data_IF_152614117617
#
_entry.id   IF_152614117617
#
_cell.length_a   1.000
_cell.length_b   1.000
_cell.length_c   1.000
_cell.angle_alpha   90.00
_cell.angle_beta   90.00
_cell.angle_gamma   90.00
#
_symmetry.space_group_name_H-M   'P 1'
#
loop_
_entity.id
_entity.type
_entity.pdbx_description
1 polymer ?
#
# COMPACT_ATOMS: atom_id res chain seq x y z
N UNK A 1 -9.93 37.47 16.52
CA UNK A 1 -10.52 36.20 15.46
C UNK A 1 -9.62 34.77 15.33
N UNK A 2 -9.54 33.90 15.73
CA UNK A 2 -8.42 32.75 16.30
C UNK A 2 -8.85 31.68 15.53
N UNK A 3 -8.62 30.60 14.53
CA UNK A 3 -8.70 29.06 14.31
C UNK A 3 -9.31 28.70 13.61
N UNK A 4 -9.35 28.91 12.10
CA UNK A 4 -10.40 27.92 11.25
C UNK A 4 -9.25 27.29 10.31
N UNK A 5 -8.18 27.97 10.18
CA UNK A 5 -7.35 27.85 9.50
C UNK A 5 -6.01 26.65 8.93
N UNK A 6 -6.69 24.91 10.20
CA UNK A 6 -5.62 24.71 10.24
C UNK A 6 -6.51 23.17 10.43
N UNK A 7 -8.30 22.86 10.48
CA UNK A 7 -8.46 21.58 9.95
C UNK A 7 -8.59 21.33 8.56
N UNK A 8 -8.72 21.71 7.49
CA UNK A 8 -8.57 21.27 6.60
C UNK A 8 -7.11 20.43 5.76
N UNK A 9 -5.88 21.31 6.59
CA UNK A 9 -4.75 20.81 6.22
C UNK A 9 -4.75 19.54 7.33
N UNK A 10 -5.04 19.55 8.56
CA UNK A 10 -4.99 18.48 9.04
C UNK A 10 -5.81 17.27 8.63
N UNK A 11 -6.96 17.38 8.01
CA UNK A 11 -7.80 16.28 7.40
C UNK A 11 -7.34 15.95 6.08
N UNK A 12 -6.70 16.81 5.48
CA UNK A 12 -6.07 16.50 4.58
C UNK A 12 -4.61 15.67 4.48
N UNK A 13 -3.69 15.94 5.53
CA UNK A 13 -3.00 15.32 5.91
C UNK A 13 -2.76 13.68 6.48
N UNK A 14 -4.45 13.67 7.11
CA UNK A 14 -4.32 12.42 7.91
C UNK A 14 -5.11 11.53 6.83
N UNK A 15 -5.71 11.73 5.83
CA UNK A 15 -6.57 11.07 4.80
C UNK A 15 -5.36 10.68 3.42
N UNK A 16 -4.07 12.10 3.16
CA UNK A 16 -2.89 11.55 2.39
C UNK A 16 -2.02 10.45 2.81
N UNK A 17 -1.82 10.87 4.42
CA UNK A 17 -1.01 9.56 4.90
C UNK A 17 -0.96 8.12 4.72
N UNK A 18 -2.37 7.71 4.47
CA UNK A 18 -2.55 6.23 4.15
C UNK A 18 -2.32 6.32 2.64
N UNK A 19 -2.32 6.80 1.29
CA UNK A 19 -1.93 6.57 0.04
C UNK A 19 -0.66 7.54 -0.39
N UNK A 20 -0.40 8.19 0.33
CA UNK A 20 0.23 9.40 -0.25
C UNK A 20 1.84 8.65 -0.76
N UNK A 21 2.59 7.72 0.13
CA UNK A 21 3.61 7.37 0.13
C UNK A 21 3.68 5.57 -1.09
N UNK A 22 2.58 4.75 -0.25
CA UNK A 22 2.56 4.33 -1.60
C UNK A 22 2.39 4.25 -2.88
N UNK A 23 1.32 5.12 -3.51
CA UNK A 23 1.18 6.11 -4.74
C UNK A 23 2.88 6.48 -5.08
N UNK A 24 3.49 7.25 -4.31
CA UNK A 24 4.84 7.77 -4.80
C UNK A 24 5.78 6.18 -5.02
N UNK A 25 5.62 5.35 -4.12
CA UNK A 25 6.64 4.20 -4.20
C UNK A 25 6.07 3.71 -5.96
N UNK A 26 4.39 3.23 -6.01
CA UNK A 26 4.30 2.86 -7.42
C UNK A 26 4.50 3.52 -8.39
N UNK A 27 4.55 5.08 -8.79
CA UNK A 27 5.01 5.95 -9.37
C UNK A 27 6.44 5.32 -9.80
N UNK A 28 7.29 5.68 -8.74
CA UNK A 28 8.53 5.00 -9.00
C UNK A 28 8.61 3.39 -9.59
N UNK A 29 8.46 3.19 -8.84
CA UNK A 29 8.63 1.46 -8.52
C UNK A 29 8.43 0.82 -10.59
N UNK A 30 7.35 2.06 -10.91
CA UNK A 30 6.47 1.66 -12.31
C UNK A 30 7.47 2.13 -13.41
N UNK A 31 8.32 3.68 -13.24
CA UNK A 31 9.43 4.37 -13.14
C UNK A 31 10.46 2.71 -14.48
N UNK A 32 10.74 2.27 -12.88
CA UNK A 32 12.03 1.15 -13.29
C UNK A 32 12.01 -0.28 -14.43
N UNK A 33 10.15 -0.57 -13.78
CA UNK A 33 9.92 -1.93 -14.69
C UNK A 33 8.93 -1.84 -15.68
N UNK A 34 8.93 -0.46 -15.98
CA UNK A 34 7.62 -0.77 -17.23
C UNK A 34 8.11 -0.29 -18.66
N UNK A 35 7.30 -0.92 -19.52
CA UNK A 35 7.51 -0.41 -21.18
C UNK A 35 6.36 0.62 -21.48
N UNK A 36 5.43 1.22 -20.34
CA UNK A 36 4.88 2.20 -20.41
C UNK A 36 5.26 3.42 -20.63
N UNK A 37 6.75 3.67 -19.55
CA UNK A 37 7.37 4.71 -19.55
C UNK A 37 8.77 4.71 -20.16
N UNK A 38 8.47 4.19 -21.51
CA UNK A 38 9.71 4.43 -22.72
C UNK A 38 8.71 4.58 -23.88
N UNK A 39 7.23 5.35 -23.47
CA UNK A 39 5.92 6.04 -24.35
C UNK A 39 6.24 7.60 -24.05
N UNK A 40 5.17 8.29 -25.14
CA UNK A 40 5.06 9.50 -25.18
C UNK A 40 4.85 10.11 -23.83
N UNK A 41 3.71 9.34 -22.82
CA UNK A 41 3.47 10.11 -22.09
C UNK A 41 4.72 9.93 -20.95
N UNK A 42 5.77 9.83 -21.06
CA UNK A 42 6.82 9.69 -20.06
C UNK A 42 7.05 11.72 -19.10
N UNK A 43 6.61 12.38 -19.97
CA UNK A 43 6.74 13.71 -18.97
C UNK A 43 5.23 14.26 -18.08
N UNK A 44 4.42 13.64 -18.67
CA UNK A 44 3.17 13.38 -18.00
C UNK A 44 3.26 13.06 -16.56
N UNK A 45 3.39 11.67 -16.60
CA UNK A 45 4.07 11.17 -15.27
C UNK A 45 5.33 11.78 -14.63
N UNK A 46 5.96 11.69 -14.93
CA UNK A 46 6.97 13.00 -14.80
C UNK A 46 6.19 14.13 -13.52
N UNK A 47 5.53 14.64 -14.54
CA UNK A 47 4.73 16.03 -13.81
C UNK A 47 4.02 15.65 -12.94
N UNK A 48 3.38 14.59 -12.90
CA UNK A 48 2.52 14.09 -12.14
C UNK A 48 3.32 13.50 -10.64
N UNK A 49 3.77 12.94 -10.92
CA UNK A 49 4.94 12.71 -9.55
C UNK A 49 5.48 14.20 -8.84
N UNK A 50 6.05 15.26 -9.53
CA UNK A 50 6.63 16.29 -9.15
C UNK A 50 5.09 16.85 -8.09
N UNK A 51 4.14 16.78 -9.06
CA UNK A 51 2.66 17.57 -8.17
C UNK A 51 2.37 16.89 -7.09
N UNK A 52 2.66 15.17 -7.17
CA UNK A 52 1.92 14.36 -6.00
C UNK A 52 3.37 14.92 -4.62
N UNK A 53 4.60 15.01 -4.79
CA UNK A 53 5.86 15.39 -3.84
C UNK A 53 5.31 16.82 -3.49
N UNK A 54 4.89 17.71 -3.98
CA UNK A 54 4.33 19.41 -3.61
C UNK A 54 3.37 19.05 -2.58
N UNK A 55 2.11 18.18 -3.34
CA UNK A 55 1.20 18.43 -2.55
C UNK A 55 1.48 17.76 -1.10
N UNK A 56 2.02 16.49 -0.88
CA UNK A 56 2.68 16.24 0.34
C UNK A 56 3.51 16.96 1.79
N UNK A 57 4.14 18.28 0.53
CA UNK A 57 4.88 19.00 1.11
C UNK A 57 3.60 20.03 2.24
N UNK A 58 2.85 20.41 0.92
CA UNK A 58 2.29 21.66 1.33
C UNK A 58 1.37 21.16 2.70
N UNK A 59 1.19 19.61 2.76
CA UNK A 59 0.74 19.45 3.91
C UNK A 59 1.15 18.74 5.19
N UNK A 60 2.29 18.79 4.94
CA UNK A 60 3.43 18.78 6.16
C UNK A 60 3.86 17.06 5.76
N UNK A 61 3.56 16.28 5.11
CA UNK A 61 4.41 14.86 4.89
C UNK A 61 5.97 15.11 5.02
N UNK A 62 6.88 14.34 5.28
CA UNK A 62 8.18 14.21 4.98
C UNK A 62 8.29 12.71 4.93
N UNK A 63 8.80 12.99 3.12
CA UNK A 63 9.01 11.27 2.29
C UNK A 63 9.78 10.78 3.16
N UNK A 64 11.04 10.54 3.95
CA UNK A 64 11.37 9.53 4.49
C UNK A 64 10.69 8.95 5.52
N UNK A 65 10.26 10.07 6.41
CA UNK A 65 9.27 9.17 7.77
C UNK A 65 8.30 8.59 7.04
N UNK A 66 7.17 9.00 5.67
CA UNK A 66 6.43 8.15 5.48
C UNK A 66 6.88 6.78 4.74
N UNK A 67 8.10 6.87 4.17
CA UNK A 67 9.15 5.39 3.87
C UNK A 67 9.19 4.61 4.60
N UNK A 68 9.41 4.89 6.11
CA UNK A 68 10.37 4.33 6.62
C UNK A 68 8.45 3.85 7.47
N UNK A 69 7.59 4.63 7.86
CA UNK A 69 6.12 3.92 8.30
C UNK A 69 5.88 2.97 7.05
N UNK A 70 5.57 2.98 5.59
CA UNK A 70 5.37 2.33 4.87
C UNK A 70 5.99 1.08 4.91
N UNK A 71 7.12 0.90 4.82
CA UNK A 71 8.10 -0.33 4.58
C UNK A 71 7.85 -1.24 5.97
N UNK A 72 7.73 0.11 7.61
CA UNK A 72 7.58 -0.98 8.96
C UNK A 72 5.95 -1.65 8.46
N UNK A 73 5.28 -1.40 8.13
CA UNK A 73 3.64 -1.66 8.05
C UNK A 73 3.86 -2.48 7.05
N UNK A 74 4.55 -2.79 5.62
CA UNK A 74 4.37 -3.73 4.91
C UNK A 74 5.45 -4.92 5.36
N UNK A 75 6.48 -4.89 6.06
CA UNK A 75 7.21 -5.71 6.93
C UNK A 75 6.80 -6.56 7.91
N UNK A 76 5.55 -6.02 8.61
CA UNK A 76 4.74 -6.36 9.48
C UNK A 76 3.87 -6.66 9.15
N UNK A 77 2.59 -6.40 7.95
CA UNK A 77 1.94 -6.93 7.00
C UNK A 77 1.90 -8.72 6.67
N UNK A 78 3.89 -8.11 6.13
CA UNK A 78 4.34 -9.68 6.05
C UNK A 78 4.83 -10.91 6.78
N UNK A 79 4.57 -10.52 8.05
CA UNK A 79 4.57 -11.24 8.90
C UNK A 79 3.70 -11.88 10.12
N UNK A 80 2.30 -11.57 9.73
CA UNK A 80 0.86 -12.02 9.81
C UNK A 80 0.45 -12.49 9.13
N UNK A 81 -0.70 -13.21 9.74
CA UNK A 81 -1.50 -13.71 8.60
C UNK A 81 -2.56 -12.78 8.23
N UNK A 82 -3.24 -12.58 7.13
CA UNK A 82 -4.30 -11.54 6.68
C UNK A 82 -5.56 -11.71 6.79
N UNK A 83 -5.85 -13.28 7.51
CA UNK A 83 -6.64 -13.66 7.44
C UNK A 83 -7.41 -12.68 9.52
N UNK A 84 -8.17 -12.01 9.88
CA UNK A 84 -8.61 -11.45 10.55
C UNK A 84 -8.51 -11.97 12.07
N UNK A 85 -9.33 -13.05 11.66
CA UNK A 85 -9.77 -13.84 12.85
C UNK A 85 -9.02 -14.96 13.11
N UNK A 86 -7.95 -15.08 12.80
CA UNK A 86 -6.61 -15.96 12.72
C UNK A 86 -5.87 -15.57 14.01
N UNK A 87 -5.63 -16.65 15.29
CA UNK A 87 -4.89 -16.07 16.00
C UNK A 87 -3.53 -15.44 15.50
N UNK A 88 -2.60 -16.12 14.39
CA UNK A 88 -1.59 -15.23 14.25
C UNK A 88 -1.80 -14.05 13.30
N UNK A 89 -2.65 -13.30 12.89
CA UNK A 89 -2.49 -12.11 12.74
C UNK A 89 -2.22 -11.01 13.46
N UNK A 90 -2.54 -11.31 14.60
CA UNK A 90 -1.42 -10.26 16.13
C UNK A 90 -0.28 -10.85 16.38
N UNK A 91 0.30 -12.34 15.97
CA UNK A 91 1.41 -12.61 16.34
C UNK A 91 2.22 -13.52 14.84
N UNK A 92 3.43 -13.70 14.93
CA UNK A 92 4.53 -14.10 14.50
C UNK A 92 3.85 -15.44 14.32
N UNK A 93 3.47 -16.32 12.99
CA UNK A 93 3.38 -17.94 13.04
C UNK A 93 4.90 -18.55 13.00
N UNK A 94 4.68 -19.54 14.07
CA UNK A 94 5.80 -20.78 13.74
C UNK A 94 6.38 -20.91 12.87
N UNK A 95 5.00 -21.55 11.59
CA UNK A 95 4.76 -22.17 10.29
C UNK A 95 5.13 -20.48 8.98
N UNK A 96 5.80 -20.91 7.81
CA UNK A 96 6.07 -19.83 6.67
C UNK A 96 4.91 -19.25 6.46
N UNK A 97 4.63 -18.28 6.16
CA UNK A 97 3.35 -17.50 5.54
C UNK A 97 3.13 -18.16 3.82
N UNK A 98 2.16 -18.09 3.30
CA UNK A 98 1.85 -18.43 1.76
C UNK A 98 1.22 -17.08 1.35
N UNK A 99 1.63 -16.68 0.06
CA UNK A 99 1.28 -15.33 -0.39
C UNK A 99 -0.26 -15.90 -1.33
N UNK A 100 -0.77 -14.82 -1.16
CA UNK A 100 -1.89 -14.97 -2.73
C UNK A 100 -1.12 -15.33 -3.62
N UNK A 101 -1.38 -16.15 -4.64
CA UNK A 101 -1.16 -16.01 -5.94
C UNK A 101 -2.15 -14.82 -6.76
N UNK A 102 -3.05 -14.92 -6.11
CA UNK A 102 -4.30 -13.50 -7.23
C UNK A 102 -3.19 -12.29 -7.07
N UNK A 103 -3.32 -11.49 -6.01
CA UNK A 103 -2.64 -9.84 -5.56
C UNK A 103 -0.96 -10.13 -5.53
N UNK A 104 -0.71 -11.12 -5.01
CA UNK A 104 0.66 -10.89 -4.30
C UNK A 104 0.98 -10.51 -2.59
N UNK A 105 0.04 -9.25 -2.42
CA UNK A 105 0.06 -9.07 -1.47
C UNK A 105 -0.44 -9.88 -0.16
N UNK A 106 -1.10 -9.82 -0.29
CA UNK A 106 -1.95 -11.12 1.60
C UNK A 106 -1.01 -12.56 1.53
N UNK A 107 -1.07 -12.43 3.53
CA UNK A 107 0.04 -13.48 3.72
C UNK A 107 -1.08 -14.67 4.08
N UNK A 108 -0.71 -15.57 4.19
CA UNK A 108 -1.61 -16.90 5.14
C UNK A 108 -1.11 -17.66 5.97
N UNK A 109 -1.47 -18.20 7.06
CA UNK A 109 -0.75 -19.47 7.24
C UNK A 109 -1.18 -20.72 7.02
N UNK A 110 -2.44 -20.63 6.56
CA UNK A 110 -3.08 -21.95 5.96
C UNK A 110 -3.82 -21.45 4.86
N UNK A 111 -4.22 -22.44 3.43
CA UNK A 111 -4.97 -22.34 2.68
C UNK A 111 -6.50 -22.50 3.15
N UNK A 112 -6.70 -22.77 4.52
CA UNK A 112 -8.06 -22.38 5.21
C UNK A 112 -8.17 -21.27 5.65
N UNK A 113 -6.93 -20.71 6.29
CA UNK A 113 -7.44 -19.19 6.41
C UNK A 113 -7.24 -18.25 5.49
N UNK A 114 -6.71 -18.41 3.64
CA UNK A 114 -7.04 -17.82 2.95
C UNK A 114 -8.09 -17.94 2.43
N UNK A 115 -8.93 -19.26 2.74
CA UNK A 115 -10.71 -19.33 1.69
C UNK A 115 -11.74 -18.78 2.56
N UNK A 116 -11.48 -18.67 4.40
CA UNK A 116 -11.84 -18.16 5.46
C UNK A 116 -12.18 -16.59 4.89
N UNK A 117 -10.92 -15.76 4.88
CA UNK A 117 -10.57 -14.26 4.22
C UNK A 117 -11.18 -14.15 2.66
N UNK A 118 -11.16 -15.22 1.83
CA UNK A 118 -11.72 -15.14 0.54
C UNK A 118 -13.21 -14.85 0.61
N UNK A 119 -13.88 -15.58 1.41
CA UNK A 119 -15.15 -15.72 1.87
C UNK A 119 -15.94 -14.50 2.74
N UNK A 120 -15.31 -14.96 4.01
CA UNK A 120 -15.61 -14.10 5.25
C UNK A 120 -15.23 -12.32 5.15
N UNK A 121 -13.74 -12.61 5.06
CA UNK A 121 -13.05 -11.24 5.08
C UNK A 121 -13.13 -10.19 3.43
N UNK A 122 -13.66 -11.16 2.75
CA UNK A 122 -14.03 -10.25 1.89
C UNK A 122 -13.13 -9.85 0.96
N UNK A 123 -12.00 -10.64 0.83
CA UNK A 123 -10.42 -10.26 0.25
C UNK A 123 -10.85 -10.96 -1.35
N UNK A 124 -11.94 -11.52 -1.51
CA UNK A 124 -12.22 -11.57 -3.12
C UNK A 124 -12.83 -10.13 -3.40
N UNK A 125 -13.12 -8.82 -3.30
CA UNK A 125 -13.54 -7.84 -3.51
C UNK A 125 -11.92 -7.09 -3.84
N UNK A 126 -10.92 -7.30 -3.52
CA UNK A 126 -10.34 -6.38 -3.13
C UNK A 126 -8.69 -7.35 -3.97
N UNK A 127 -8.91 -8.32 -4.24
CA UNK A 127 -7.91 -9.21 -4.83
C UNK A 127 -7.44 -8.69 -6.42
N UNK A 128 -6.56 -8.24 -6.51
CA UNK A 128 -6.00 -7.78 -7.49
C UNK A 128 -5.94 -9.05 -8.76
N UNK A 129 -6.30 -8.72 -9.91
CA UNK A 129 -6.01 -10.06 -11.05
C UNK A 129 -4.64 -10.95 -10.92
N UNK A 130 -4.76 -12.10 -10.60
CA UNK A 130 -3.74 -13.06 -10.90
C UNK A 130 -2.80 -12.24 -11.24
N UNK A 131 -1.68 -12.60 -10.87
CA UNK A 131 0.09 -12.36 -11.16
C UNK A 131 0.01 -13.31 -12.28
N UNK A 132 0.38 -12.89 -13.65
CA UNK A 132 0.40 -13.60 -14.41
C UNK A 132 1.89 -14.51 -13.85
N UNK A 133 1.51 -15.92 -14.12
CA UNK A 133 3.25 -16.42 -14.05
C UNK A 133 4.05 -16.09 -15.29
N UNK A 134 5.17 -15.95 -14.18
CA UNK A 134 6.43 -15.58 -15.39
C UNK A 134 7.01 -16.68 -16.30
#
# INVERSE_FOLDING_TARGET
MRSGKNTLRKTMRHSLRQEWYSTLHDLRAEKRNAQHWQGAHRPEIEALEQAWIALGEGVQLDEESERRDFEREAKKSAMVCSWRACEHHHGKPSVPLQTCKGCGQAKYCSRECQKLDWKEGRHKLRCGNRLADK
#
